data_IF_145772091872
#
_entry.id   IF_145772091872
#
_cell.length_a   1.000
_cell.length_b   1.000
_cell.length_c   1.000
_cell.angle_alpha   90.00
_cell.angle_beta   90.00
_cell.angle_gamma   90.00
#
_symmetry.space_group_name_H-M   'P 1'
#
loop_
_entity.id
_entity.type
_entity.pdbx_description
1 polymer ?
#
# COMPACT_ATOMS: atom_id res chain seq x y z
N UNK A 1 -21.59 6.29 -16.27
CA UNK A 1 -20.48 6.83 -15.43
C UNK A 1 -19.20 6.93 -16.02
N UNK A 2 -18.80 8.30 -15.97
CA UNK A 2 -17.45 8.43 -16.62
C UNK A 2 -16.02 8.49 -16.24
N UNK A 3 -14.99 8.54 -17.03
CA UNK A 3 -14.03 8.48 -16.19
C UNK A 3 -13.69 9.41 -15.26
N UNK A 4 -13.92 10.62 -15.37
CA UNK A 4 -14.34 11.52 -14.94
C UNK A 4 -14.72 11.47 -13.10
N UNK A 5 -15.84 11.07 -13.07
CA UNK A 5 -17.21 10.69 -12.32
C UNK A 5 -16.58 9.75 -11.25
N UNK A 6 -15.43 8.60 -12.13
CA UNK A 6 -15.32 7.57 -11.19
C UNK A 6 -13.84 8.19 -10.48
N UNK A 7 -13.07 9.03 -10.91
CA UNK A 7 -12.21 9.77 -10.25
C UNK A 7 -12.16 10.63 -9.06
N UNK A 8 -13.92 11.36 -9.25
CA UNK A 8 -14.05 12.37 -8.21
C UNK A 8 -15.07 11.34 -7.22
N UNK A 9 -15.00 10.32 -6.99
CA UNK A 9 -15.46 9.27 -6.16
C UNK A 9 -14.46 9.00 -5.73
N UNK A 10 -13.34 8.26 -6.21
CA UNK A 10 -11.68 8.10 -5.18
C UNK A 10 -11.17 9.18 -4.62
N UNK A 11 -11.47 11.12 -4.67
CA UNK A 11 -10.39 11.83 -4.53
C UNK A 11 -11.11 12.34 -3.03
N UNK A 12 -12.00 11.89 -2.35
CA UNK A 12 -12.84 12.32 -1.18
C UNK A 12 -13.58 11.49 -0.51
N UNK A 13 -13.32 9.83 -0.26
CA UNK A 13 -14.11 8.81 0.64
C UNK A 13 -13.67 9.69 2.33
N UNK A 14 -14.38 10.79 2.53
CA UNK A 14 -14.83 10.79 4.23
C UNK A 14 -14.97 9.75 4.90
N UNK A 15 -14.16 8.86 5.22
CA UNK A 15 -14.39 7.85 5.89
C UNK A 15 -14.54 8.45 7.37
N UNK A 16 -15.64 8.82 8.45
CA UNK A 16 -16.02 8.99 9.44
C UNK A 16 -15.62 7.65 10.04
N UNK A 17 -14.18 7.97 11.00
CA UNK A 17 -13.92 7.03 11.89
C UNK A 17 -14.80 7.10 13.21
N UNK A 18 -15.20 6.56 14.13
CA UNK A 18 -15.95 7.12 15.46
C UNK A 18 -14.56 7.14 16.58
N UNK A 19 -14.27 8.62 16.58
CA UNK A 19 -13.42 9.12 17.49
C UNK A 19 -14.57 10.09 18.31
N UNK A 20 -14.27 10.45 19.70
CA UNK A 20 -15.37 10.85 20.63
C UNK A 20 -15.55 12.13 20.42
N UNK A 21 -16.97 12.83 20.25
CA UNK A 21 -17.02 13.58 19.95
C UNK A 21 -16.47 15.01 20.88
N UNK A 22 -16.05 14.63 22.17
CA UNK A 22 -15.58 16.00 23.03
C UNK A 22 -14.23 16.75 22.13
N UNK A 23 -13.69 16.46 21.32
CA UNK A 23 -12.58 17.42 20.27
C UNK A 23 -12.99 17.68 19.16
N UNK A 24 -13.78 18.94 19.77
CA UNK A 24 -14.13 20.25 18.61
C UNK A 24 -13.35 20.92 18.44
N UNK A 25 -11.86 19.82 17.45
CA UNK A 25 -11.45 20.55 16.59
C UNK A 25 -11.38 18.94 15.45
N UNK A 26 -12.36 19.76 14.02
CA UNK A 26 -13.12 18.67 13.21
C UNK A 26 -11.47 18.26 12.42
N UNK A 27 -10.36 17.32 12.83
CA UNK A 27 -9.49 16.39 12.06
C UNK A 27 -9.78 15.85 11.17
N UNK A 28 -9.94 15.89 9.72
CA UNK A 28 -10.82 15.79 8.63
C UNK A 28 -9.91 14.38 8.17
N UNK A 29 -9.99 13.41 8.12
CA UNK A 29 -9.41 12.41 8.04
C UNK A 29 -9.76 12.06 6.36
N UNK A 30 -9.13 12.15 5.58
CA UNK A 30 -8.64 11.60 4.59
C UNK A 30 -7.83 11.07 3.81
N UNK A 31 -8.41 9.76 2.62
CA UNK A 31 -7.65 9.00 2.17
C UNK A 31 -7.60 9.09 0.42
N UNK A 32 -6.63 9.65 -0.13
CA UNK A 32 -6.11 10.06 -1.56
C UNK A 32 -5.23 9.20 -2.32
N UNK A 33 -5.47 9.51 -3.65
CA UNK A 33 -4.60 9.14 -4.65
C UNK A 33 -3.44 10.13 -4.43
N UNK A 34 -2.51 10.13 -4.42
CA UNK A 34 -1.58 11.35 -4.61
C UNK A 34 -0.71 11.01 -6.27
N UNK A 35 -0.84 11.88 -6.93
CA UNK A 35 -0.14 12.15 -8.56
C UNK A 35 1.79 12.13 -7.79
N UNK A 36 2.83 11.30 -7.80
CA UNK A 36 3.99 12.00 -8.05
C UNK A 36 4.27 13.21 -8.75
N UNK A 37 3.23 13.79 -9.46
CA UNK A 37 3.82 15.01 -10.32
C UNK A 37 3.12 15.95 -9.88
N UNK A 38 2.06 15.89 -8.56
CA UNK A 38 1.72 16.92 -7.98
C UNK A 38 2.12 17.78 -6.69
N UNK A 39 1.60 18.72 -6.34
CA UNK A 39 2.12 19.26 -5.04
C UNK A 39 1.63 18.72 -4.12
N UNK A 40 0.49 17.94 -3.92
CA UNK A 40 0.56 17.24 -2.70
C UNK A 40 1.63 16.29 -2.60
N UNK A 41 2.25 16.01 -3.47
CA UNK A 41 3.15 14.82 -3.86
C UNK A 41 4.32 15.83 -3.15
N UNK A 42 4.64 16.80 -3.26
CA UNK A 42 5.63 17.32 -2.79
C UNK A 42 6.02 17.29 -0.67
N UNK A 43 4.77 17.29 -0.26
CA UNK A 43 4.27 17.46 0.98
C UNK A 43 4.38 16.27 1.77
N UNK A 44 3.65 14.89 0.95
CA UNK A 44 3.64 13.97 1.56
C UNK A 44 5.34 13.49 1.09
N UNK A 45 6.20 13.66 0.49
CA UNK A 45 7.55 13.31 -0.05
C UNK A 45 8.30 13.83 1.48
N UNK A 46 8.33 15.48 1.33
CA UNK A 46 9.12 15.91 3.51
C UNK A 46 8.22 14.97 4.24
N UNK A 47 6.58 14.93 4.64
CA UNK A 47 6.44 14.76 5.90
C UNK A 47 6.27 13.13 5.85
N UNK A 48 6.59 12.24 5.01
CA UNK A 48 6.89 10.96 5.23
C UNK A 48 8.14 10.15 4.68
N UNK A 49 9.10 11.25 4.41
CA UNK A 49 10.93 11.12 3.99
C UNK A 49 10.67 10.33 2.96
N UNK A 50 10.64 10.24 1.90
CA UNK A 50 10.23 9.52 0.60
C UNK A 50 12.03 10.21 -0.27
N UNK A 51 12.74 9.15 -0.17
CA UNK A 51 13.81 9.47 -0.53
C UNK A 51 13.36 9.88 -2.43
N UNK A 52 14.91 10.25 -2.88
CA UNK A 52 14.57 11.17 -4.33
C UNK A 52 14.53 10.01 -5.19
N UNK A 53 15.26 8.49 -5.02
CA UNK A 53 15.16 7.31 -5.45
C UNK A 53 13.83 7.06 -5.89
N UNK A 54 13.06 6.49 -4.51
CA UNK A 54 12.10 5.96 -4.79
C UNK A 54 10.95 7.06 -5.38
N UNK A 55 11.00 8.55 -5.15
CA UNK A 55 10.35 9.25 -5.94
C UNK A 55 10.44 8.86 -7.67
N UNK A 56 11.99 9.09 -7.71
CA UNK A 56 12.06 8.96 -9.40
C UNK A 56 11.16 7.24 -9.75
N UNK A 57 11.56 6.51 -8.65
CA UNK A 57 11.04 4.83 -9.47
C UNK A 57 9.35 5.25 -9.50
N UNK A 58 8.65 5.94 -8.67
CA UNK A 58 7.40 6.41 -8.38
C UNK A 58 6.96 7.26 -9.45
N UNK A 59 7.69 7.71 -10.05
CA UNK A 59 7.13 8.92 -11.37
C UNK A 59 7.69 8.13 -12.45
N UNK A 60 8.29 6.91 -12.65
CA UNK A 60 8.09 6.01 -13.54
C UNK A 60 7.04 5.10 -13.67
N UNK A 61 6.94 4.61 -12.52
CA UNK A 61 5.96 3.52 -12.89
C UNK A 61 4.60 4.00 -12.98
N UNK A 62 4.19 5.53 -12.47
CA UNK A 62 3.17 6.26 -12.78
C UNK A 62 2.71 6.35 -13.78
N UNK A 63 3.70 7.08 -14.66
CA UNK A 63 3.68 7.34 -15.81
C UNK A 63 3.32 5.97 -16.97
N UNK A 64 4.14 4.93 -16.35
CA UNK A 64 3.23 3.49 -16.98
C UNK A 64 2.11 2.98 -16.32
N UNK A 65 1.16 3.73 -15.95
CA UNK A 65 0.38 3.16 -14.87
C UNK A 65 0.20 2.21 -14.11
N UNK A 66 1.33 1.75 -13.63
CA UNK A 66 2.27 0.52 -12.76
C UNK A 66 2.00 0.69 -11.19
N UNK A 67 1.98 1.57 -10.96
CA UNK A 67 1.94 2.43 -9.64
C UNK A 67 0.56 2.97 -9.06
N UNK A 68 0.21 3.52 -7.85
CA UNK A 68 -0.63 4.15 -7.41
C UNK A 68 -0.44 4.40 -6.02
N UNK A 69 -0.04 5.52 -5.50
CA UNK A 69 0.19 6.25 -4.42
C UNK A 69 -0.67 6.73 -3.40
N UNK A 70 -1.49 5.74 -2.43
CA UNK A 70 -2.32 6.35 -2.01
C UNK A 70 -1.58 6.71 -0.15
N UNK A 71 -2.46 7.64 0.39
CA UNK A 71 -2.18 8.41 1.46
C UNK A 71 -3.18 8.94 2.40
N UNK A 72 -2.70 8.99 3.89
CA UNK A 72 -4.17 9.68 4.80
C UNK A 72 -3.41 10.84 5.43
N UNK A 73 -4.33 11.66 5.32
CA UNK A 73 -3.78 13.14 5.70
C UNK A 73 -4.92 13.15 7.23
N UNK A 74 -4.32 13.90 8.28
CA UNK A 74 -4.88 14.44 9.18
C UNK A 74 -4.82 15.45 9.71
N UNK A 75 -5.61 16.41 9.67
CA UNK A 75 -5.75 17.58 9.75
C UNK A 75 -4.63 18.64 8.74
N UNK A 76 -4.61 18.24 7.55
CA UNK A 76 -3.61 19.22 6.67
C UNK A 76 -2.63 18.36 7.11
N UNK A 77 -1.66 17.10 7.41
CA UNK A 77 -1.06 17.20 7.14
C UNK A 77 -0.86 15.06 6.92
N UNK A 78 -0.13 14.79 5.82
CA UNK A 78 -0.14 13.30 5.72
C UNK A 78 0.80 12.44 6.71
N UNK A 79 -0.05 11.80 7.60
CA UNK A 79 0.68 10.80 8.67
C UNK A 79 0.68 9.51 7.81
N UNK A 80 0.11 8.98 6.81
CA UNK A 80 0.42 7.51 6.13
C UNK A 80 0.19 7.31 4.86
N UNK A 81 1.24 6.48 4.15
CA UNK A 81 1.15 6.13 2.72
C UNK A 81 0.81 4.57 2.80
N UNK A 82 0.62 4.34 1.78
CA UNK A 82 1.13 2.86 0.73
C UNK A 82 1.04 3.32 -0.44
N UNK A 83 2.05 1.98 -1.34
CA UNK A 83 1.66 2.03 -2.61
C UNK A 83 0.98 1.22 -3.33
N UNK A 84 0.29 0.94 -4.41
CA UNK A 84 0.07 -0.36 -4.68
C UNK A 84 0.93 -0.30 -6.71
N UNK A 85 2.16 -1.76 -6.65
CA UNK A 85 2.61 -1.92 -7.39
C UNK A 85 2.02 -2.68 -8.21
N UNK A 86 2.33 -2.51 -9.83
CA UNK A 86 2.20 -4.02 -10.72
C UNK A 86 3.43 -4.73 -10.99
N UNK A 87 4.30 -4.82 -10.71
CA UNK A 87 5.91 -5.09 -10.35
C UNK A 87 6.17 -5.21 -8.88
N UNK A 88 6.95 -6.18 -8.97
CA UNK A 88 8.17 -6.21 -7.64
C UNK A 88 9.17 -5.63 -7.65
N UNK A 89 9.46 -5.21 -8.45
CA UNK A 89 11.01 -3.88 -9.05
C UNK A 89 12.47 -5.41 -8.89
N UNK A 90 13.11 -5.50 -7.91
CA UNK A 90 14.38 -6.22 -8.11
C UNK A 90 13.93 -7.39 -7.61
N UNK A 91 12.74 -8.19 -7.43
CA UNK A 91 12.10 -9.42 -6.72
C UNK A 91 11.52 -10.02 -7.84
N UNK A 92 11.00 -9.20 -8.64
CA UNK A 92 10.42 -9.80 -10.22
C UNK A 92 10.48 -10.99 -10.66
N UNK A 93 11.72 -11.20 -10.75
CA UNK A 93 12.04 -12.62 -11.12
C UNK A 93 12.01 -13.66 -10.52
N UNK A 94 11.65 -13.52 -9.18
CA UNK A 94 11.39 -14.86 -8.28
C UNK A 94 10.04 -14.84 -8.21
N UNK A 95 9.25 -13.71 -7.85
CA UNK A 95 7.51 -13.65 -7.62
C UNK A 95 6.71 -14.17 -8.91
N UNK A 96 7.66 -13.47 -9.89
CA UNK A 96 6.40 -13.40 -11.64
C UNK A 96 6.76 -14.73 -11.68
N UNK A 97 7.81 -15.80 -11.20
CA UNK A 97 7.92 -17.17 -12.01
C UNK A 97 6.49 -18.06 -11.14
N UNK A 98 6.15 -17.73 -9.86
CA UNK A 98 5.07 -18.22 -9.40
C UNK A 98 3.62 -17.79 -8.88
N UNK A 99 4.01 -16.52 -9.57
CA UNK A 99 2.65 -15.47 -9.20
C UNK A 99 3.04 -14.62 -9.77
N UNK A 100 2.58 -14.89 -11.66
CA UNK A 100 2.50 -14.20 -12.35
C UNK A 100 1.17 -12.82 -12.39
N UNK A 101 2.04 -11.81 -12.48
CA UNK A 101 0.93 -10.16 -12.53
C UNK A 101 0.27 -10.14 -11.06
N UNK A 102 0.91 -10.84 -10.10
CA UNK A 102 0.55 -10.19 -8.58
C UNK A 102 0.63 -8.92 -8.52
N UNK A 103 -0.12 -7.91 -8.09
CA UNK A 103 0.25 -6.91 -8.23
C UNK A 103 0.46 -6.73 -6.30
N UNK A 104 1.84 -5.74 -5.80
CA UNK A 104 2.14 -5.98 -4.60
C UNK A 104 1.44 -4.77 -3.32
N UNK A 105 1.22 -4.50 -2.23
CA UNK A 105 1.11 -3.55 -1.36
C UNK A 105 2.79 -3.42 -0.92
N UNK A 106 3.38 -2.28 -1.42
CA UNK A 106 4.50 -1.57 -0.70
C UNK A 106 4.79 -0.38 -0.12
N UNK A 107 5.86 -0.19 0.34
CA UNK A 107 5.86 1.08 1.68
C UNK A 107 4.60 1.62 2.45
N UNK A 108 3.89 0.83 2.89
CA UNK A 108 2.73 0.81 4.00
C UNK A 108 3.16 1.61 5.06
N UNK A 109 3.55 2.56 5.29
CA UNK A 109 4.24 3.67 6.07
C UNK A 109 3.00 4.31 7.15
N UNK A 110 3.12 4.26 8.43
CA UNK A 110 2.34 5.07 9.18
C UNK A 110 3.06 6.00 10.26
N UNK A 111 3.08 7.52 10.39
CA UNK A 111 3.75 7.99 11.70
C UNK A 111 3.52 7.50 12.80
N UNK A 112 4.52 7.20 13.17
CA UNK A 112 4.93 6.55 14.89
C UNK A 112 3.66 7.67 15.47
N UNK A 113 3.52 9.04 15.55
CA UNK A 113 2.37 9.27 16.45
C UNK A 113 0.97 8.79 16.56
N UNK A 114 0.87 8.43 14.79
CA UNK A 114 -0.54 7.90 14.50
C UNK A 114 -0.51 6.42 14.14
N UNK A 115 0.25 5.69 15.03
CA UNK A 115 0.12 3.96 15.22
C UNK A 115 -0.68 3.62 16.06
N UNK A 116 -1.22 2.55 15.44
CA UNK A 116 -2.12 1.57 16.49
C UNK A 116 -4.14 2.50 16.56
N UNK A 117 -3.81 2.90 15.33
CA UNK A 117 -5.20 3.70 15.19
C UNK A 117 -6.26 3.08 14.27
N UNK A 118 -5.46 2.23 13.42
CA UNK A 118 -6.66 1.72 12.46
C UNK A 118 -6.04 2.02 11.18
N UNK A 119 -5.21 3.50 11.21
CA UNK A 119 -4.90 3.88 8.97
C UNK A 119 -4.26 3.07 8.73
N UNK A 120 -3.28 2.02 9.26
CA UNK A 120 -2.50 0.41 8.37
C UNK A 120 -3.69 0.34 7.86
N UNK A 121 -4.72 -0.86 8.66
CA UNK A 121 -5.75 -1.08 7.81
C UNK A 121 -6.24 -0.20 6.63
N UNK A 122 -7.00 0.47 7.11
CA UNK A 122 -7.50 1.88 6.27
C UNK A 122 -6.87 1.38 4.92
N UNK A 123 -5.53 2.38 5.03
CA UNK A 123 -4.73 1.92 3.84
C UNK A 123 -4.81 0.72 2.89
N UNK A 124 -4.49 -0.26 3.45
CA UNK A 124 -4.12 -1.63 3.16
C UNK A 124 -6.07 -1.54 2.21
N UNK A 125 -7.06 -1.17 3.23
CA UNK A 125 -8.46 -1.67 2.35
C UNK A 125 -8.53 -1.10 1.29
N UNK A 126 -8.18 0.33 1.10
CA UNK A 126 -8.12 1.16 0.47
C UNK A 126 -7.96 0.65 -1.10
N UNK A 127 -5.93 0.38 -1.12
CA UNK A 127 -4.71 -0.20 -1.70
C UNK A 127 -5.71 -1.87 -2.25
N UNK A 128 -6.52 -2.61 -1.37
CA UNK A 128 -7.16 -3.72 -1.93
C UNK A 128 -8.27 -3.30 -2.82
N UNK A 129 -9.05 -2.52 -2.64
CA UNK A 129 -10.38 -2.10 -2.95
C UNK A 129 -10.11 -1.57 -4.38
N UNK A 130 -8.64 -1.04 -4.60
CA UNK A 130 -7.91 -0.23 -6.02
C UNK A 130 -7.70 -1.56 -6.49
N UNK A 131 -6.78 -2.29 -5.99
CA UNK A 131 -6.09 -3.66 -7.21
C UNK A 131 -7.39 -4.41 -7.70
N UNK A 132 -8.91 -4.36 -6.96
CA UNK A 132 -10.09 -4.94 -7.32
C UNK A 132 -10.51 -4.08 -8.18
N UNK A 133 -11.06 -2.75 -8.41
CA UNK A 133 -11.20 -2.38 -9.43
C UNK A 133 -10.07 -1.80 -10.42
N UNK A 134 -9.04 -2.18 -10.57
CA UNK A 134 -8.05 -2.39 -11.74
C UNK A 134 -8.41 -4.28 -12.41
N UNK A 135 -9.02 -4.95 -11.59
CA UNK A 135 -9.08 -6.34 -12.00
C UNK A 135 -8.80 -7.68 -11.60
N UNK A 136 -7.46 -6.97 -10.48
CA UNK A 136 -6.86 -7.82 -10.14
C UNK A 136 -7.36 -8.95 -8.89
N UNK A 137 -7.47 -10.40 -9.08
CA UNK A 137 -8.57 -11.54 -8.43
C UNK A 137 -7.42 -11.78 -6.62
N UNK A 138 -6.22 -11.30 -6.77
CA UNK A 138 -5.11 -11.52 -5.63
C UNK A 138 -4.52 -10.32 -5.60
N UNK A 139 -3.28 -9.70 -4.07
CA UNK A 139 -3.00 -9.08 -3.88
C UNK A 139 -1.48 -9.63 -3.14
N UNK A 140 -0.69 -9.20 -2.94
CA UNK A 140 0.49 -9.78 -2.32
C UNK A 140 1.24 -8.86 -1.92
N UNK A 141 2.29 -9.58 -0.69
CA UNK A 141 3.41 -7.95 -0.34
C UNK A 141 4.24 -9.22 0.19
N UNK A 142 5.74 -8.45 0.30
CA UNK A 142 6.86 -9.18 1.07
C UNK A 142 6.83 -8.65 2.59
N UNK A 143 7.07 -9.46 3.53
CA UNK A 143 7.19 -8.62 4.70
C UNK A 143 8.63 -9.49 5.45
N UNK A 144 9.00 -8.97 5.71
CA UNK A 144 10.37 -8.97 6.37
C UNK A 144 9.68 -9.73 7.69
N UNK A 145 10.83 -10.88 7.75
CA UNK A 145 10.95 -12.16 9.01
C UNK A 145 10.57 -11.48 10.60
N UNK A 146 11.66 -10.41 10.61
CA UNK A 146 11.10 -10.01 12.04
C UNK A 146 10.35 -8.88 12.95
N UNK A 147 9.07 -8.40 11.24
CA UNK A 147 8.07 -7.50 11.41
C UNK A 147 7.27 -8.11 12.17
N UNK A 148 7.30 -8.83 12.88
CA UNK A 148 5.83 -8.88 13.82
C UNK A 148 4.80 -8.33 13.81
N UNK A 149 4.65 -6.59 14.10
CA UNK A 149 3.64 -6.19 14.16
C UNK A 149 3.24 -6.06 12.80
N UNK A 150 3.95 -5.93 12.08
CA UNK A 150 3.06 -5.96 10.20
C UNK A 150 2.44 -7.47 9.85
N UNK A 151 3.48 -8.63 10.57
CA UNK A 151 2.83 -10.13 10.44
C UNK A 151 1.33 -10.31 10.79
N UNK A 152 0.81 -9.73 11.96
CA UNK A 152 0.15 -9.58 12.44
C UNK A 152 -1.07 -9.12 12.50
N UNK A 153 -0.38 -8.07 11.58
CA UNK A 153 -1.60 -6.73 10.62
C UNK A 153 -2.21 -7.69 9.42
N UNK A 154 -1.45 -8.29 8.59
CA UNK A 154 -1.66 -8.90 7.81
C UNK A 154 -2.68 -10.42 7.67
N UNK A 155 -1.63 -10.93 8.87
CA UNK A 155 -3.02 -12.42 9.31
C UNK A 155 -4.08 -11.43 9.82
N UNK A 156 -4.52 -10.64 10.42
CA UNK A 156 -6.02 -10.05 10.22
C UNK A 156 -6.68 -9.74 9.48
N UNK A 157 -5.60 -8.89 8.42
CA UNK A 157 -6.72 -8.94 7.35
C UNK A 157 -6.90 -10.20 6.10
N UNK A 158 -6.58 -11.25 6.75
CA UNK A 158 -6.96 -12.35 5.81
C UNK A 158 -5.82 -13.15 4.93
N UNK A 159 -4.48 -12.60 4.45
CA UNK A 159 -3.60 -12.73 4.24
C UNK A 159 -2.66 -13.73 5.18
N UNK A 160 -2.10 -14.57 3.90
CA UNK A 160 -1.59 -15.97 3.94
C UNK A 160 -0.22 -16.19 3.14
N UNK A 161 0.48 -16.70 4.04
CA UNK A 161 2.02 -17.30 3.76
C UNK A 161 2.27 -17.70 2.09
N UNK A 162 3.03 -17.81 1.57
CA UNK A 162 3.67 -18.46 0.23
C UNK A 162 4.59 -18.72 0.42
N UNK A 163 5.18 -19.88 -0.31
CA UNK A 163 6.18 -19.99 -0.87
C UNK A 163 6.92 -20.03 -2.43
N UNK A 164 7.95 -19.56 -2.50
CA UNK A 164 8.62 -18.55 -3.79
C UNK A 164 9.93 -19.75 -3.90
N UNK A 165 9.68 -19.80 -5.26
CA UNK A 165 10.55 -21.05 -5.71
C UNK A 165 11.26 -22.32 -4.85
N UNK A 166 9.47 -22.96 -3.83
CA UNK A 166 10.12 -23.92 -3.16
C UNK A 166 10.68 -23.66 -1.75
N UNK A 167 10.61 -22.21 -1.31
CA UNK A 167 11.11 -21.56 0.07
C UNK A 167 10.07 -20.74 1.09
N UNK A 168 9.85 -20.67 2.20
CA UNK A 168 9.55 -19.76 3.12
C UNK A 168 9.32 -18.65 2.87
N UNK A 169 10.71 -18.61 2.44
CA UNK A 169 11.80 -17.16 2.20
C UNK A 169 12.55 -17.19 1.31
N UNK A 170 12.46 -15.31 0.76
CA UNK A 170 13.49 -15.36 -0.28
C UNK A 170 14.20 -13.79 0.01
N UNK A 171 15.19 -13.76 -0.09
CA UNK A 171 16.01 -12.35 -0.10
C UNK A 171 15.83 -10.90 -0.87
N UNK A 172 15.66 -9.81 0.12
CA UNK A 172 15.35 -8.84 -0.62
C UNK A 172 16.79 -8.16 -0.45
N UNK A 173 17.33 -7.25 -1.59
CA UNK A 173 18.16 -6.22 -1.42
C UNK A 173 17.80 -5.07 -1.29
N UNK A 174 18.10 -4.03 -0.46
CA UNK A 174 17.79 -2.59 -0.32
C UNK A 174 18.54 -1.89 0.24
N UNK A 175 19.33 -0.69 -0.64
CA UNK A 175 19.87 0.58 -0.46
C UNK A 175 21.26 0.09 -1.60
N UNK A 176 21.60 0.97 -2.53
CA UNK A 176 22.42 1.58 -2.69
C UNK A 176 23.43 2.68 -1.85
N UNK A 177 24.77 2.70 -2.19
CA UNK A 177 25.39 1.91 -3.20
C UNK A 177 25.76 0.36 -2.06
N UNK A 178 25.71 0.50 -1.20
CA UNK A 178 25.91 -1.03 -0.09
C UNK A 178 24.46 -1.85 0.24
N UNK A 179 23.68 -2.44 -0.68
CA UNK A 179 22.46 -3.10 -0.09
C UNK A 179 22.85 -3.77 0.73
N UNK A 180 21.44 -3.78 1.94
CA UNK A 180 21.58 -4.64 2.95
C UNK A 180 20.44 -6.02 2.33
N UNK A 181 20.63 -7.00 2.78
CA UNK A 181 19.80 -8.32 2.93
C UNK A 181 18.77 -8.42 3.94
N UNK A 182 17.37 -8.37 3.70
CA UNK A 182 16.77 -8.55 4.28
C UNK A 182 15.69 -9.49 3.89
N UNK A 183 15.46 -10.64 5.08
CA UNK A 183 14.52 -11.86 4.74
C UNK A 183 12.94 -11.15 4.57
N UNK A 184 12.56 -12.27 3.47
CA UNK A 184 11.02 -11.66 3.45
C UNK A 184 10.41 -13.05 3.28
N UNK A 185 9.06 -12.93 3.80
CA UNK A 185 8.32 -14.04 3.37
C UNK A 185 6.95 -12.99 2.15
N UNK A 186 6.70 -13.81 1.33
CA UNK A 186 5.39 -13.59 0.12
C UNK A 186 4.28 -13.75 1.19
N UNK A 187 3.37 -12.95 1.17
CA UNK A 187 2.05 -13.46 1.89
C UNK A 187 0.58 -12.53 0.54
N UNK A 188 -0.08 -13.45 0.67
CA UNK A 188 -1.29 -13.21 -0.47
C UNK A 188 -2.55 -13.20 0.27
N UNK A 189 -3.68 -12.49 -0.59
CA UNK A 189 -5.16 -12.45 -0.24
C UNK A 189 -5.80 -12.65 -1.23
N UNK A 190 -6.41 -13.31 -1.83
CA UNK A 190 -8.13 -13.10 -3.00
C UNK A 190 -8.72 -12.50 -2.44
N UNK A 191 -9.09 -11.63 -3.94
CA UNK A 191 -9.84 -10.21 -3.62
C UNK A 191 -11.11 -10.88 -4.10
N UNK A 192 -10.98 -12.06 -4.85
CA UNK A 192 -12.72 -12.35 -5.35
C UNK A 192 -13.57 -11.90 -3.98
N UNK A 193 -14.89 -11.73 -3.61
CA UNK A 193 -15.89 -11.52 -3.38
C UNK A 193 -15.94 -13.08 -2.95
N UNK A 194 -16.34 -13.79 -1.74
CA UNK A 194 -16.96 -15.58 -2.07
C UNK A 194 -18.32 -14.91 -2.67
N UNK A 195 -18.88 -15.41 -3.90
CA UNK A 195 -20.16 -15.56 -4.34
C UNK A 195 -20.91 -15.95 -3.29
N UNK A 196 -21.70 -15.86 -2.68
CA UNK A 196 -22.87 -16.21 -2.05
C UNK A 196 -23.23 -16.99 -2.97
N UNK A 197 -23.26 -18.39 -2.93
CA UNK A 197 -24.16 -19.57 -2.83
C UNK A 197 -25.56 -19.36 -2.21
N UNK A 198 -26.27 -18.80 -2.26
CA UNK A 198 -27.77 -18.64 -1.90
C UNK A 198 -28.50 -19.79 -2.23
#
# INVERSE_FOLDING_TARGET
MTKDEAVKIFNRQRVRTHWDEEAEKQHSLIVEVVSPDSSPFTCLKKEMYITDDYEADLRNLSKQKKAVVLAVEVGGRYVGRVTLRHDWGDETSIIEKDFPGLPQINALEIDENYRRQGLATMLVTVAENEARRQGFSMIGLGVEISNEPAKRLYEKLGYSYQQVGGSDTYDFLFGKPNPQVYKLRLMTKSLQTEANHG
#
